data_IF_464616000960
#
_entry.id   IF_464616000960
#
_cell.length_a   1.000
_cell.length_b   1.000
_cell.length_c   1.000
_cell.angle_alpha   90.00
_cell.angle_beta   90.00
_cell.angle_gamma   90.00
#
_symmetry.space_group_name_H-M   'P 1'
#
loop_
_entity.id
_entity.type
_entity.pdbx_description
1 polymer ?
#
# COMPACT_ATOMS: atom_id res chain seq x y z
N UNK A 1 1.10 -5.98 -18.87
CA UNK A 1 0.00 -6.14 -17.57
C UNK A 1 0.82 -5.51 -16.37
N UNK A 2 0.52 -4.14 -15.58
CA UNK A 2 1.48 -3.82 -14.65
C UNK A 2 0.81 -4.52 -13.04
N UNK A 3 1.35 -5.17 -12.46
CA UNK A 3 1.20 -5.97 -11.62
C UNK A 3 1.73 -5.53 -10.26
N UNK A 4 1.24 -5.47 -9.14
CA UNK A 4 1.66 -5.16 -8.12
C UNK A 4 2.29 -6.05 -7.02
N UNK A 5 2.82 -6.00 -6.37
CA UNK A 5 4.11 -7.22 -5.31
C UNK A 5 3.62 -6.41 -4.15
N UNK A 6 3.33 -7.34 -3.15
CA UNK A 6 3.09 -6.64 -1.61
C UNK A 6 4.29 -7.52 -0.88
N UNK A 7 5.35 -6.68 -0.36
CA UNK A 7 6.76 -7.05 0.16
C UNK A 7 6.22 -7.45 1.75
N UNK A 8 6.87 -8.47 2.45
CA UNK A 8 6.74 -9.18 3.51
C UNK A 8 6.57 -8.17 4.74
N UNK A 9 6.77 -7.24 4.61
CA UNK A 9 6.82 -6.07 5.86
C UNK A 9 5.40 -5.95 5.83
N UNK A 10 4.63 -5.18 4.40
CA UNK A 10 3.45 -5.23 4.13
C UNK A 10 2.32 -6.26 4.17
N UNK A 11 2.97 -7.58 4.23
CA UNK A 11 2.01 -8.65 4.45
C UNK A 11 1.53 -9.00 5.90
N UNK A 12 3.10 -8.36 7.04
CA UNK A 12 2.79 -8.42 8.45
C UNK A 12 1.86 -7.44 8.88
N UNK A 13 1.96 -6.07 8.16
CA UNK A 13 0.94 -4.94 8.49
C UNK A 13 -0.77 -5.36 8.35
N UNK A 14 -0.67 -6.23 6.95
CA UNK A 14 -2.02 -6.07 7.07
C UNK A 14 -2.51 -7.54 7.68
N UNK A 15 -1.20 -8.56 8.04
CA UNK A 15 -2.07 -9.68 9.10
C UNK A 15 -2.36 -8.68 10.54
N UNK A 16 -1.35 -7.94 11.19
CA UNK A 16 -1.98 -7.19 12.11
C UNK A 16 -3.23 -6.43 12.22
N UNK A 17 -3.60 -6.07 10.64
CA UNK A 17 -4.81 -5.23 10.68
C UNK A 17 -6.00 -6.47 10.69
N UNK A 18 -5.75 -7.74 9.95
CA UNK A 18 -6.73 -9.27 9.86
C UNK A 18 -6.73 -9.11 11.20
N UNK A 19 -5.95 -9.64 12.34
CA UNK A 19 -6.01 -9.68 13.74
C UNK A 19 -6.99 -8.82 14.27
N UNK A 20 -6.96 -7.81 14.15
CA UNK A 20 -7.20 -7.34 14.25
C UNK A 20 -8.92 -6.78 14.12
N UNK A 21 -9.31 -7.16 12.94
CA UNK A 21 -10.85 -7.28 12.45
C UNK A 21 -11.39 -8.44 13.09
N UNK A 22 -10.57 -9.49 13.15
CA UNK A 22 -10.89 -10.86 13.65
C UNK A 22 -11.47 -10.74 14.87
N UNK A 23 -11.10 -10.05 15.78
CA UNK A 23 -11.50 -10.09 17.28
C UNK A 23 -12.74 -8.54 17.59
N UNK A 24 -12.64 -7.53 16.56
CA UNK A 24 -13.42 -6.83 16.70
C UNK A 24 -15.01 -7.00 15.73
N UNK A 25 -14.66 -7.39 14.49
CA UNK A 25 -16.00 -6.96 13.59
C UNK A 25 -15.61 -8.06 12.24
N UNK A 26 -15.34 -9.14 11.56
CA UNK A 26 -15.40 -9.49 10.37
C UNK A 26 -15.67 -9.00 9.14
N UNK A 27 -17.16 -8.48 9.40
CA UNK A 27 -17.69 -7.68 8.08
C UNK A 27 -16.84 -6.33 7.75
N UNK A 28 -16.66 -5.83 8.78
CA UNK A 28 -15.37 -4.04 8.85
C UNK A 28 -14.26 -4.85 8.21
N UNK A 29 -13.80 -5.61 8.32
CA UNK A 29 -12.67 -6.26 7.73
C UNK A 29 -12.68 -6.88 6.88
N UNK A 30 -13.76 -7.15 5.92
CA UNK A 30 -14.30 -7.32 4.50
C UNK A 30 -14.08 -6.32 3.79
N UNK A 31 -14.90 -5.64 4.30
CA UNK A 31 -15.17 -4.13 3.56
C UNK A 31 -13.66 -3.32 3.74
N UNK A 32 -12.97 -3.12 4.81
CA UNK A 32 -11.52 -2.77 4.29
C UNK A 32 -10.59 -3.10 3.72
N UNK A 33 -10.64 -4.65 3.21
CA UNK A 33 -9.73 -5.54 2.44
C UNK A 33 -10.44 -5.37 1.04
N UNK A 34 -11.64 -5.00 0.78
CA UNK A 34 -11.76 -4.67 -0.31
C UNK A 34 -11.73 -3.09 -0.91
N UNK A 35 -11.83 -2.61 0.14
CA UNK A 35 -11.44 -1.55 -0.22
C UNK A 35 -9.81 -0.77 -0.46
N UNK A 36 -9.03 -1.39 0.25
CA UNK A 36 -7.23 -1.53 -0.02
C UNK A 36 -6.95 -2.38 -1.29
N UNK A 37 -7.91 -3.12 -2.02
CA UNK A 37 -7.48 -4.02 -3.40
C UNK A 37 -7.79 -3.16 -4.13
N UNK A 38 -9.44 -2.74 -3.92
CA UNK A 38 -9.69 -1.39 -5.27
C UNK A 38 -8.33 -0.25 -5.02
N UNK A 39 -7.90 0.20 -4.41
CA UNK A 39 -6.78 1.59 -3.90
C UNK A 39 -5.43 0.43 -4.62
N UNK A 40 -5.15 -0.76 -4.32
CA UNK A 40 -3.97 -1.01 -5.23
C UNK A 40 -4.17 -1.08 -6.82
N UNK A 41 -5.20 -1.72 -6.84
CA UNK A 41 -5.86 -1.37 -8.53
C UNK A 41 -5.71 0.19 -9.27
N UNK A 42 -6.33 1.24 -8.18
CA UNK A 42 -6.08 2.54 -8.66
C UNK A 42 -4.60 3.33 -9.25
N UNK A 43 -3.83 2.03 -7.69
CA UNK A 43 -2.31 2.62 -8.07
C UNK A 43 -1.45 1.92 -9.17
N UNK A 44 -2.11 0.91 -9.66
CA UNK A 44 -1.42 0.13 -10.95
C UNK A 44 -2.00 0.96 -12.13
N UNK A 45 -3.02 1.41 -11.85
CA UNK A 45 -3.65 2.45 -13.10
C UNK A 45 -2.92 3.88 -12.88
N UNK A 46 -2.62 4.47 -12.15
CA UNK A 46 -2.10 5.58 -11.45
C UNK A 46 -1.14 6.35 -10.44
N UNK A 47 0.32 5.02 -10.65
CA UNK A 47 1.16 4.88 -10.24
C UNK A 47 1.86 6.19 -9.80
N UNK A 48 1.71 7.49 -10.16
CA UNK A 48 1.67 8.76 -9.60
C UNK A 48 0.65 9.52 -9.17
N UNK A 49 -0.09 8.93 -8.21
CA UNK A 49 -1.05 9.52 -7.81
C UNK A 49 -0.63 10.04 -6.64
N UNK A 50 0.04 9.09 -5.47
CA UNK A 50 0.59 9.00 -4.19
C UNK A 50 1.58 10.04 -4.12
N UNK A 51 1.64 10.63 -2.95
CA UNK A 51 2.43 11.74 -2.43
C UNK A 51 4.28 11.09 -2.11
N UNK A 52 4.87 11.82 -2.83
CA UNK A 52 6.47 11.58 -2.94
C UNK A 52 6.79 11.76 -1.01
N UNK A 53 7.23 10.52 -0.90
CA UNK A 53 8.18 10.97 0.45
C UNK A 53 10.10 10.47 0.37
N UNK A 54 10.20 11.33 -1.15
CA UNK A 54 11.94 10.85 -1.74
C UNK A 54 12.49 11.35 -0.38
N UNK A 55 12.11 12.65 0.47
CA UNK A 55 13.09 12.83 1.88
C UNK A 55 13.07 11.51 2.93
N UNK A 56 12.88 10.65 3.04
CA UNK A 56 12.21 9.32 3.95
C UNK A 56 13.65 8.27 3.01
N UNK A 57 12.92 8.38 1.57
CA UNK A 57 13.50 7.06 0.90
C UNK A 57 13.39 7.46 0.10
N UNK A 58 14.48 7.70 -1.61
CA UNK A 58 14.03 7.63 -2.82
C UNK A 58 13.74 6.91 -3.24
N UNK A 59 12.34 7.38 -4.39
CA UNK A 59 11.57 6.55 -4.71
C UNK A 59 9.95 6.16 -4.00
N UNK A 60 10.22 6.63 -2.53
CA UNK A 60 9.00 5.97 -2.04
C UNK A 60 7.75 7.44 -1.76
N UNK A 61 6.59 6.51 -2.16
CA UNK A 61 5.49 7.18 -2.37
C UNK A 61 4.32 6.94 -1.12
N UNK A 62 3.82 7.78 -0.95
CA UNK A 62 2.35 7.10 -0.07
C UNK A 62 1.18 7.67 -0.90
N UNK A 63 0.35 7.07 -0.45
CA UNK A 63 -1.23 6.87 -0.45
C UNK A 63 -2.06 7.00 0.70
N UNK A 64 -3.19 8.00 1.14
CA UNK A 64 -3.46 8.26 2.02
C UNK A 64 -5.04 7.10 1.74
N UNK A 65 -5.09 5.84 2.84
CA UNK A 65 -6.34 5.17 2.65
C UNK A 65 -6.71 5.22 4.50
N UNK A 66 -7.84 5.61 4.11
CA UNK A 66 -8.89 5.38 5.04
C UNK A 66 -7.76 6.54 7.03
N UNK A 67 -7.29 5.62 7.63
CA UNK A 67 -6.61 6.22 8.98
C UNK A 67 -5.28 5.22 8.11
N UNK A 68 -4.63 5.23 7.23
CA UNK A 68 -3.84 4.14 7.03
C UNK A 68 -3.05 5.09 5.89
N UNK A 69 -1.76 4.62 5.89
CA UNK A 69 -1.09 4.93 4.10
C UNK A 69 -0.33 3.52 3.44
N UNK A 70 -0.93 3.77 2.26
CA UNK A 70 -0.06 2.66 1.66
C UNK A 70 0.87 3.09 1.01
N UNK A 71 2.17 2.85 1.72
CA UNK A 71 3.36 3.07 1.07
C UNK A 71 4.06 2.21 -0.23
N UNK A 72 4.56 2.77 -1.29
CA UNK A 72 4.83 1.65 -2.36
C UNK A 72 6.22 2.47 -3.57
N UNK A 73 6.53 2.03 -4.15
CA UNK A 73 7.31 2.56 -5.00
C UNK A 73 6.69 1.79 -6.55
N UNK A 74 7.11 2.76 -7.47
CA UNK A 74 7.04 1.95 -8.74
C UNK A 74 8.18 0.61 -9.47
N UNK A 75 8.04 -0.05 -9.69
CA UNK A 75 8.89 -0.84 -10.68
C UNK A 75 10.07 -0.10 -11.29
N UNK A 76 11.07 -0.45 -11.44
CA UNK A 76 11.99 0.18 -11.79
C UNK A 76 12.75 1.40 -11.61
N UNK A 77 12.25 1.77 -9.95
CA UNK A 77 12.79 3.33 -9.43
C UNK A 77 14.66 2.73 -9.46
N UNK A 78 15.33 3.08 -9.68
CA UNK A 78 16.64 2.93 -9.89
C UNK A 78 16.87 4.14 -8.85
N UNK A 79 18.02 3.86 -7.90
CA UNK A 79 18.20 4.81 -6.46
C UNK A 79 19.36 5.66 -7.89
N UNK A 80 19.40 7.25 -7.75
CA UNK A 80 20.39 7.58 -8.43
C UNK A 80 21.86 6.75 -7.96
N UNK A 81 22.47 6.77 -8.73
CA UNK A 81 24.66 6.53 -8.22
C UNK A 81 24.64 7.57 -7.40
N UNK A 82 25.30 7.77 -6.69
CA UNK A 82 26.03 8.72 -5.84
C UNK A 82 27.32 8.24 -6.55
#
# INVERSE_FOLDING_TARGET
MSRYVINVLASQDLNEIADYFAENSVEAGERFFQAFNRKCQQLIAFPNSGKSYDSIRPGLRGLSFEKYIIFYRKNGFKAPSF
#
